data_IF_880770452770
#
_entry.id   IF_880770452770
#
_cell.length_a   1.000
_cell.length_b   1.000
_cell.length_c   1.000
_cell.angle_alpha   90.00
_cell.angle_beta   90.00
_cell.angle_gamma   90.00
#
_symmetry.space_group_name_H-M   'P 1'
#
loop_
_entity.id
_entity.type
_entity.pdbx_description
1 polymer ?
#
# COMPACT_ATOMS: atom_id res chain seq x y z
N UNK A 1 -12.05 24.70 -5.01
CA UNK A 1 -12.73 23.15 -5.27
C UNK A 1 -11.19 22.91 -5.35
N UNK A 2 -10.63 22.34 -4.22
CA UNK A 2 -9.45 21.28 -3.80
C UNK A 2 -9.52 20.00 -5.04
N UNK A 3 -8.80 20.41 -6.14
CA UNK A 3 -8.17 19.00 -6.75
C UNK A 3 -7.21 18.23 -6.13
N UNK A 4 -7.85 16.81 -5.07
CA UNK A 4 -6.68 16.06 -4.21
C UNK A 4 -7.21 15.06 -5.85
N UNK A 5 -5.09 14.74 -5.93
CA UNK A 5 -5.20 13.58 -6.33
C UNK A 5 -4.20 14.06 -7.99
N UNK A 6 -3.35 14.92 -7.98
CA UNK A 6 -2.65 15.07 -8.97
C UNK A 6 -1.25 14.01 -8.86
N UNK A 7 -0.23 15.02 -9.23
CA UNK A 7 1.42 14.23 -9.10
C UNK A 7 1.66 14.05 -7.69
N UNK A 8 1.38 15.01 -6.96
CA UNK A 8 1.79 14.75 -5.45
C UNK A 8 1.29 13.52 -4.94
N UNK A 9 0.17 13.02 -5.43
CA UNK A 9 -0.20 12.00 -4.94
C UNK A 9 0.67 10.69 -5.27
N UNK A 10 0.66 10.59 -6.57
CA UNK A 10 1.68 9.57 -7.02
C UNK A 10 3.34 9.51 -6.26
N UNK A 11 3.70 11.11 -5.60
CA UNK A 11 5.03 11.08 -5.49
C UNK A 11 4.73 10.75 -3.61
N UNK A 12 3.88 10.85 -2.95
CA UNK A 12 3.58 10.77 -1.67
C UNK A 12 3.64 9.16 -1.64
N UNK A 13 2.78 8.27 -2.50
CA UNK A 13 3.42 7.09 -2.43
C UNK A 13 4.23 6.28 -2.56
N UNK A 14 4.96 6.96 -3.37
CA UNK A 14 6.40 6.54 -3.60
C UNK A 14 7.32 6.77 -2.72
N UNK A 15 7.40 7.78 -2.12
CA UNK A 15 8.36 8.11 -0.84
C UNK A 15 7.55 7.12 -0.14
N UNK A 16 6.41 6.89 0.26
CA UNK A 16 6.42 5.74 1.18
C UNK A 16 6.73 4.18 1.26
N UNK A 17 6.56 4.04 -0.77
CA UNK A 17 7.30 2.80 -0.80
C UNK A 17 9.00 2.70 -0.53
N UNK A 18 9.76 4.22 -0.77
CA UNK A 18 10.89 4.64 -0.33
C UNK A 18 11.36 4.13 0.85
N UNK A 19 10.71 4.89 1.52
CA UNK A 19 11.01 4.61 3.10
C UNK A 19 10.68 3.17 3.36
N UNK A 20 10.07 2.57 3.44
CA UNK A 20 9.64 1.01 3.71
C UNK A 20 10.31 0.13 3.03
N UNK A 21 11.14 0.45 2.20
CA UNK A 21 12.38 -0.18 1.40
C UNK A 21 13.61 -0.34 2.06
N UNK A 22 13.90 1.10 2.79
CA UNK A 22 14.82 1.52 3.91
C UNK A 22 14.91 1.04 4.72
N UNK A 23 13.53 1.06 5.34
CA UNK A 23 13.50 0.11 6.99
C UNK A 23 13.53 -1.13 6.83
N UNK A 24 12.51 -1.56 5.60
CA UNK A 24 13.35 -3.42 5.85
C UNK A 24 14.32 -3.98 5.15
N UNK A 25 15.14 -2.96 4.41
CA UNK A 25 16.75 -3.49 4.31
C UNK A 25 17.48 -3.10 5.60
N UNK A 26 17.17 -2.43 6.38
CA UNK A 26 17.84 -2.34 8.14
C UNK A 26 17.71 -3.36 8.63
N UNK A 27 16.21 -4.08 8.64
CA UNK A 27 15.41 -4.96 9.42
C UNK A 27 15.79 -6.19 8.66
N UNK A 28 16.07 -6.41 7.89
CA UNK A 28 16.54 -7.55 7.18
C UNK A 28 18.00 -8.48 8.00
N UNK A 29 18.60 -7.48 8.53
CA UNK A 29 19.62 -7.79 9.30
C UNK A 29 19.35 -8.01 10.95
N UNK A 30 17.98 -8.30 10.96
CA UNK A 30 17.25 -8.23 12.46
C UNK A 30 16.21 -8.94 12.34
N UNK A 31 16.52 -10.24 11.76
CA UNK A 31 15.43 -11.28 11.83
C UNK A 31 14.50 -11.65 12.92
N UNK A 32 14.90 -11.27 14.00
CA UNK A 32 14.10 -11.67 15.36
C UNK A 32 13.29 -10.65 16.08
N UNK A 33 12.87 -9.79 15.25
CA UNK A 33 11.57 -8.56 15.23
C UNK A 33 10.81 -9.13 14.13
N UNK A 34 9.65 -9.16 14.65
CA UNK A 34 8.33 -9.00 14.05
C UNK A 34 7.77 -7.56 13.39
N UNK A 35 7.63 -7.55 12.26
CA UNK A 35 7.41 -6.39 11.62
C UNK A 35 5.98 -6.27 11.37
N UNK A 36 5.52 -5.45 11.32
CA UNK A 36 3.97 -4.64 10.80
C UNK A 36 3.99 -3.65 10.16
N UNK A 37 3.34 -3.42 8.85
CA UNK A 37 2.76 -2.31 7.72
C UNK A 37 1.46 -2.15 8.67
N UNK A 38 1.21 -0.84 9.08
CA UNK A 38 -0.17 -0.37 9.18
C UNK A 38 -0.80 0.64 8.71
N UNK A 39 -1.66 0.86 8.23
CA UNK A 39 -2.00 2.22 7.64
C UNK A 39 -3.26 2.30 7.90
N UNK A 40 -3.85 3.73 8.52
CA UNK A 40 -5.07 4.00 9.18
C UNK A 40 -5.86 4.30 8.22
N UNK A 41 -5.73 4.69 7.07
CA UNK A 41 -6.21 5.55 5.63
C UNK A 41 -6.06 4.50 4.22
N UNK A 42 -6.25 3.19 4.60
CA UNK A 42 -5.91 2.55 3.24
C UNK A 42 -6.70 2.54 1.67
N UNK A 43 -7.95 3.03 2.46
CA UNK A 43 -8.78 3.30 0.79
C UNK A 43 -9.40 1.86 -0.04
N UNK A 44 -9.57 1.83 -0.68
CA UNK A 44 -9.64 1.32 -2.07
C UNK A 44 -8.22 0.28 -2.55
N UNK A 45 -6.96 0.87 -2.10
CA UNK A 45 -6.14 0.12 -2.63
C UNK A 45 -5.59 0.86 -3.95
N UNK A 46 -6.26 1.37 -4.89
CA UNK A 46 -6.49 2.37 -5.80
C UNK A 46 -6.64 3.75 -5.83
N UNK A 47 -5.93 4.46 -6.90
CA UNK A 47 -6.40 6.11 -6.71
C UNK A 47 -6.60 6.37 -8.14
N UNK A 48 -7.64 7.12 -8.37
CA UNK A 48 -8.79 7.38 -9.37
C UNK A 48 -7.65 8.78 -9.93
N UNK A 49 -7.00 9.14 -10.52
CA UNK A 49 -6.25 10.54 -10.75
C UNK A 49 -7.21 10.93 -12.45
N UNK A 50 -7.72 11.84 -12.46
CA UNK A 50 -8.12 12.33 -13.15
C UNK A 50 -7.48 13.35 -14.37
N UNK A 51 -7.62 12.37 -15.23
CA UNK A 51 -6.96 12.86 -16.70
C UNK A 51 -7.65 13.77 -17.81
N UNK A 52 -7.11 14.11 -18.66
CA UNK A 52 -8.20 15.20 -19.83
C UNK A 52 -8.50 14.22 -20.56
N UNK A 53 -8.25 12.71 -20.64
CA UNK A 53 -8.72 11.95 -21.69
C UNK A 53 -9.89 11.13 -20.98
N UNK A 54 -9.09 10.47 -19.84
CA UNK A 54 -9.38 9.00 -19.09
C UNK A 54 -9.27 9.18 -17.76
N UNK A 55 -9.89 8.42 -17.14
CA UNK A 55 -9.81 8.17 -15.70
C UNK A 55 -8.49 7.17 -15.61
N UNK A 56 -6.96 7.67 -15.22
CA UNK A 56 -5.71 6.91 -14.70
C UNK A 56 -6.10 6.16 -13.70
N UNK A 57 -5.77 5.46 -13.23
CA UNK A 57 -5.56 4.39 -11.95
C UNK A 57 -3.77 4.39 -11.77
N UNK A 58 -3.76 4.69 -10.50
CA UNK A 58 -2.46 4.19 -9.85
C UNK A 58 -2.69 3.26 -8.77
N UNK A 59 -1.69 2.17 -8.88
CA UNK A 59 -1.35 1.23 -7.44
C UNK A 59 -2.00 2.53 -5.99
N UNK A 60 -2.30 2.31 -5.06
CA UNK A 60 -2.17 3.04 -3.22
C UNK A 60 -1.30 2.61 -2.91
N UNK A 61 -0.72 2.96 -1.80
CA UNK A 61 0.43 2.68 -0.75
C UNK A 61 0.03 1.39 -0.19
N UNK A 62 -0.95 0.71 -0.15
CA UNK A 62 -1.86 -0.77 0.29
C UNK A 62 -1.08 -1.57 -0.67
N UNK A 63 -1.00 -1.42 -1.73
CA UNK A 63 -0.44 -2.65 -2.81
C UNK A 63 0.85 -2.65 -3.19
N UNK A 64 1.13 -1.48 -3.17
CA UNK A 64 3.34 -0.97 -3.21
C UNK A 64 3.80 -1.74 -2.31
N UNK A 65 3.34 -1.54 -0.79
CA UNK A 65 3.86 -2.22 0.10
C UNK A 65 3.87 -3.40 0.24
N UNK A 66 2.25 -4.34 0.54
CA UNK A 66 2.33 -5.90 0.40
C UNK A 66 3.27 -6.67 -1.39
N UNK A 67 3.52 -5.45 -2.11
CA UNK A 67 4.38 -5.99 -3.19
C UNK A 67 6.27 -6.14 -3.00
N UNK A 68 6.17 -5.74 -1.95
CA UNK A 68 7.93 -5.33 -1.84
C UNK A 68 7.63 -6.87 -1.26
N UNK A 69 8.85 -7.62 -1.97
CA UNK A 69 9.86 -8.82 -1.17
C UNK A 69 11.03 -8.65 -0.97
N UNK A 70 11.95 -7.96 -1.39
CA UNK A 70 13.35 -7.34 -1.07
C UNK A 70 13.07 -6.54 -0.64
N UNK A 71 14.25 -6.27 0.34
CA UNK A 71 14.99 -7.47 1.05
C UNK A 71 14.54 -8.37 2.34
N UNK A 72 13.51 -8.07 2.67
CA UNK A 72 12.22 -8.73 3.55
C UNK A 72 10.89 -7.89 3.23
N UNK A 73 10.16 -9.33 3.62
CA UNK A 73 8.44 -8.42 3.46
C UNK A 73 8.40 -7.93 5.00
N UNK A 74 7.26 -7.36 5.29
CA UNK A 74 6.28 -7.47 6.59
C UNK A 74 5.81 -8.58 7.19
N UNK A 75 5.71 -9.01 8.35
CA UNK A 75 4.97 -10.15 9.15
C UNK A 75 3.96 -10.31 8.76
N UNK A 76 3.12 -8.73 9.23
CA UNK A 76 1.94 -8.42 9.07
C UNK A 76 1.40 -7.29 8.54
N UNK A 77 0.16 -7.04 8.44
CA UNK A 77 -0.15 -5.78 7.37
C UNK A 77 -1.77 -5.77 8.06
N UNK A 78 -2.09 -4.79 8.39
CA UNK A 78 -3.13 -4.40 8.51
C UNK A 78 -3.59 -2.79 8.17
N UNK A 79 -4.91 -2.81 7.77
CA UNK A 79 -5.54 -1.90 6.95
C UNK A 79 -6.70 -1.75 7.10
N UNK A 80 -6.65 -0.27 8.21
CA UNK A 80 -8.33 0.36 8.32
C UNK A 80 -9.15 1.26 7.10
N UNK A 81 -9.64 1.11 7.18
CA UNK A 81 -11.08 2.10 6.20
C UNK A 81 -12.51 1.67 7.08
N UNK A 82 -12.99 3.04 7.23
CA UNK A 82 -14.11 3.57 7.50
C UNK A 82 -15.27 3.33 6.82
N UNK A 83 -14.78 3.57 5.47
CA UNK A 83 -16.24 2.95 4.55
C UNK A 83 -15.90 1.46 4.37
N UNK A 84 -16.83 0.78 4.57
CA UNK A 84 -16.83 -0.94 4.45
C UNK A 84 -16.92 -1.51 2.98
N UNK A 85 -17.36 -0.41 1.87
CA UNK A 85 -17.45 -1.29 0.60
C UNK A 85 -15.59 -0.73 0.06
N UNK A 86 -14.86 0.30 0.33
CA UNK A 86 -13.99 0.55 0.16
C UNK A 86 -13.21 -0.89 0.74
N UNK A 87 -13.53 -0.86 2.24
CA UNK A 87 -12.66 -2.48 2.54
C UNK A 87 -12.49 -2.99 2.11
N UNK A 88 -13.86 -3.46 1.53
CA UNK A 88 -14.22 -5.02 0.73
C UNK A 88 -13.48 -4.63 -0.56
N UNK A 89 -13.31 -3.86 -0.94
CA UNK A 89 -12.76 -3.50 -2.52
C UNK A 89 -11.39 -3.83 -2.24
N UNK A 90 -10.40 -3.30 -1.32
CA UNK A 90 -9.38 -3.18 -0.97
C UNK A 90 -8.92 -5.14 -0.61
N UNK A 91 -9.95 -5.57 0.20
CA UNK A 91 -9.55 -6.96 0.90
C UNK A 91 -9.45 -7.62 -0.86
N UNK A 92 -10.52 -7.57 -1.24
CA UNK A 92 -10.17 -8.33 -2.86
C UNK A 92 -9.07 -8.47 -3.45
N UNK A 93 -8.82 -6.72 -3.56
CA UNK A 93 -7.87 -6.53 -4.56
C UNK A 93 -6.68 -6.84 -3.86
N UNK A 94 -6.01 -6.88 -2.37
CA UNK A 94 -5.08 -7.04 -1.81
C UNK A 94 -5.03 -9.18 -2.19
N UNK A 95 -6.32 -9.95 -1.78
CA UNK A 95 -5.70 -11.37 -1.88
C UNK A 95 -5.20 -11.93 -2.99
N UNK A 96 -5.46 -11.09 -4.62
CA UNK A 96 -5.15 -11.19 -5.86
C UNK A 96 -3.20 -10.80 -5.33
N UNK A 97 -2.48 -10.22 -5.45
CA UNK A 97 -1.21 -9.74 -4.67
C UNK A 97 -0.95 -10.03 -4.03
N UNK A 98 -1.20 -10.81 -2.66
CA UNK A 98 -0.53 -11.67 -1.41
C UNK A 98 0.31 -12.24 -2.20
N UNK A 99 1.19 -12.76 -1.79
CA UNK A 99 1.96 -13.75 -1.27
C UNK A 99 1.17 -15.32 -0.12
N UNK A 100 0.74 -16.39 -0.37
CA UNK A 100 0.50 -17.42 0.23
C UNK A 100 1.37 -17.42 1.69
N UNK A 101 -0.09 -17.70 2.84
CA UNK A 101 1.23 -17.32 4.03
C UNK A 101 1.31 -15.89 4.57
N UNK A 102 0.69 -14.78 3.90
CA UNK A 102 0.65 -13.83 4.38
C UNK A 102 -1.09 -13.64 4.88
N UNK A 103 -0.83 -12.73 6.05
CA UNK A 103 -2.46 -12.79 6.81
C UNK A 103 -2.47 -10.76 6.15
N UNK A 104 -3.42 -10.72 5.64
CA UNK A 104 -4.00 -9.04 5.52
C UNK A 104 -5.68 -9.24 5.69
#
# INVERSE_FOLDING_TARGET
MNNFGGNWTYEKIQIVELYAKAYLHIMKEHPYWKLMYFDGFAGTGEIKIDGALEPKFIEGAAKRIISISEPRIFDMYYFVELDRNKAEQLKTSLAQIRKTGIYV
#
